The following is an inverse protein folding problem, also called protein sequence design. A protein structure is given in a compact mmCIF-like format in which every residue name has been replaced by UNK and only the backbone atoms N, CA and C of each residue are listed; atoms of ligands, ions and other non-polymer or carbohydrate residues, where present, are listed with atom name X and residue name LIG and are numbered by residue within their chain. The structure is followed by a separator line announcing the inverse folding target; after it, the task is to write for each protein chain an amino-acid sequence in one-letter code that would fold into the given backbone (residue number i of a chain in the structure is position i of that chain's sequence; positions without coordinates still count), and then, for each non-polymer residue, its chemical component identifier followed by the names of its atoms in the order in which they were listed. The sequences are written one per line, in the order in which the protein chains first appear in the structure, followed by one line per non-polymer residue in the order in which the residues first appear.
data_IF_206871453208
#
_entry.id   IF_206871453208
#
_cell.length_a   1.000
_cell.length_b   1.000
_cell.length_c   1.000
_cell.angle_alpha   90.00
_cell.angle_beta   90.00
_cell.angle_gamma   90.00
#
_symmetry.space_group_name_H-M   'P 1'
#
loop_
_entity.id
_entity.type
_entity.pdbx_description
1 polymer ?
#
# COMPACT_ATOMS: atom_id res chain seq x y z
N UNK A 1 -11.70 8.75 12.54
CA UNK A 1 -11.99 7.84 13.39
C UNK A 1 -11.33 6.39 13.67
N UNK A 2 -11.69 5.64 14.30
CA UNK A 2 -10.58 5.07 14.41
C UNK A 2 -11.25 3.32 14.03
N UNK A 3 -10.83 2.73 12.93
CA UNK A 3 -11.23 1.91 12.15
C UNK A 3 -10.18 0.50 12.55
N UNK A 4 -10.62 -0.54 12.43
CA UNK A 4 -10.27 -1.97 13.14
C UNK A 4 -10.46 -2.92 12.10
N UNK A 5 -9.87 -4.19 11.79
CA UNK A 5 -10.18 -5.72 11.52
C UNK A 5 -9.09 -6.19 11.57
N UNK A 6 -9.37 -7.16 11.21
CA UNK A 6 -8.62 -8.64 11.56
C UNK A 6 -8.43 -9.64 10.46
N UNK A 7 -7.20 -9.57 10.10
CA UNK A 7 -6.83 -10.35 8.31
C UNK A 7 -5.63 -11.30 8.35
N UNK A 8 -5.75 -12.31 7.90
CA UNK A 8 -4.43 -13.32 8.05
C UNK A 8 -3.71 -12.77 9.35
N UNK A 9 -4.02 -13.27 10.54
CA UNK A 9 -3.40 -13.68 11.88
C UNK A 9 -2.71 -12.18 12.11
N UNK A 10 -3.16 -10.79 11.35
CA UNK A 10 -2.31 -9.43 12.10
C UNK A 10 -4.03 -8.90 12.63
N UNK A 11 -3.86 -8.25 13.67
CA UNK A 11 -5.16 -7.13 14.02
C UNK A 11 -4.29 -5.37 13.26
N UNK A 12 -5.20 -5.21 12.66
CA UNK A 12 -5.09 -3.57 12.20
C UNK A 12 -5.79 -2.54 12.44
N UNK A 13 -5.30 -1.54 12.88
CA UNK A 13 -6.24 -0.58 13.80
C UNK A 13 -5.39 0.67 12.77
N UNK A 14 -6.37 1.50 12.29
CA UNK A 14 -6.09 2.54 11.60
C UNK A 14 -6.75 3.69 12.66
N UNK A 15 -5.01 4.32 12.67
CA UNK A 15 -5.16 5.91 13.62
C UNK A 15 -5.31 7.01 13.07
N UNK A 16 -4.88 6.90 12.14
CA UNK A 16 -5.31 8.63 11.13
C UNK A 16 -4.99 8.29 9.78
N UNK A 17 -6.26 8.76 8.77
CA UNK A 17 -5.84 9.35 7.36
C UNK A 17 -6.32 10.91 7.03
N UNK A 18 -4.95 11.70 6.89
CA UNK A 18 -5.19 13.10 6.81
C UNK A 18 -4.25 13.47 5.48
N UNK A 19 -5.04 14.27 4.91
CA UNK A 19 -4.51 14.97 3.45
C UNK A 19 -3.50 16.34 4.79
N UNK A 20 -2.53 16.46 4.31
CA UNK A 20 -1.76 17.38 4.99
C UNK A 20 -1.39 18.65 3.96
N UNK A 21 -1.75 18.72 2.55
CA UNK A 21 -1.14 20.02 2.27
C UNK A 21 -2.67 20.49 1.72
N UNK A 22 -2.05 22.00 1.62
CA UNK A 22 -3.59 22.64 1.51
C UNK A 22 -3.46 23.07 0.03
N UNK A 23 -2.36 23.29 -1.05
CA UNK A 23 -2.32 23.41 -2.12
C UNK A 23 -1.69 22.08 -2.80
N UNK A 24 -3.02 21.64 -3.95
CA UNK A 24 -2.59 20.66 -4.93
C UNK A 24 -0.66 20.64 -5.74
N UNK A 25 -0.26 19.44 -5.28
CA UNK A 25 1.17 19.08 -5.34
C UNK A 25 1.40 18.82 -7.26
N UNK A 26 1.67 19.78 -8.14
CA UNK A 26 2.65 18.89 -9.20
C UNK A 26 3.17 18.01 -9.30
N UNK A 27 2.58 16.84 -10.26
CA UNK A 27 3.54 15.93 -10.45
C UNK A 27 5.35 15.77 -10.47
N UNK A 28 5.24 16.54 -10.96
CA UNK A 28 6.75 17.27 -11.15
C UNK A 28 8.08 17.24 -9.88
N UNK A 29 7.14 17.15 -8.61
CA UNK A 29 7.18 17.36 -7.15
C UNK A 29 7.01 15.95 -6.17
N UNK A 30 6.30 15.25 -7.11
CA UNK A 30 5.85 13.51 -6.05
C UNK A 30 6.97 12.78 -6.29
N UNK A 31 7.01 11.78 -5.09
CA UNK A 31 7.86 10.93 -5.15
C UNK A 31 6.33 9.39 -6.09
N UNK A 32 7.38 8.75 -6.72
CA UNK A 32 6.67 7.85 -7.33
C UNK A 32 6.26 6.43 -6.59
N UNK A 33 6.90 6.82 -5.27
CA UNK A 33 6.30 5.59 -4.32
C UNK A 33 6.39 6.44 -2.56
N UNK A 34 5.58 5.75 -1.98
CA UNK A 34 5.18 5.75 -0.52
C UNK A 34 6.87 6.27 -0.07
N UNK A 35 7.12 7.28 1.16
CA UNK A 35 7.39 7.70 2.22
C UNK A 35 7.13 6.32 3.14
N UNK A 36 7.76 5.39 3.66
CA UNK A 36 7.38 5.01 4.90
C UNK A 36 7.97 4.73 5.85
N UNK A 37 7.31 5.07 7.36
CA UNK A 37 8.42 4.46 8.17
C UNK A 37 7.71 3.40 8.98
N UNK A 38 8.61 2.30 9.73
CA UNK A 38 7.85 1.73 10.98
C UNK A 38 8.88 1.54 12.29
N UNK A 39 7.70 1.71 13.11
CA UNK A 39 8.54 0.99 14.49
C UNK A 39 8.01 0.05 15.12
N UNK A 40 8.42 -0.43 15.87
CA UNK A 40 7.95 -1.33 17.02
C UNK A 40 7.41 -0.32 18.19
N UNK A 41 5.95 -0.94 18.74
CA UNK A 41 5.47 0.03 19.78
C UNK A 41 5.63 -0.94 21.40
N UNK A 42 5.63 0.04 22.12
CA UNK A 42 6.12 -0.46 23.84
C UNK A 42 5.53 -1.48 24.22
N UNK A 43 4.49 -1.96 23.24
CA UNK A 43 3.56 -3.18 23.15
C UNK A 43 4.30 -5.13 22.41
N UNK A 44 4.59 -5.02 23.23
CA UNK A 44 5.62 -6.77 22.29
C UNK A 44 4.41 -7.37 21.25
N UNK A 45 5.07 -6.66 19.86
CA UNK A 45 4.74 -7.57 18.89
C UNK A 45 3.36 -6.26 18.36
N UNK A 46 3.57 -5.61 18.55
CA UNK A 46 2.70 -4.37 17.73
C UNK A 46 3.67 -3.56 17.32
N UNK A 47 3.42 -3.01 15.95
CA UNK A 47 4.10 -1.88 15.19
C UNK A 47 3.67 -1.26 14.36
N UNK A 48 4.21 0.46 14.36
CA UNK A 48 3.23 1.35 14.38
C UNK A 48 3.54 1.75 12.46
N UNK A 49 3.17 1.86 11.75
CA UNK A 49 3.60 2.76 10.13
C UNK A 49 2.81 3.87 9.97
N UNK A 50 4.03 4.52 9.53
CA UNK A 50 3.42 5.47 9.15
C UNK A 50 3.87 5.98 7.59
N UNK A 51 3.35 6.54 6.72
CA UNK A 51 3.33 6.44 5.31
C UNK A 51 2.97 7.79 4.86
N UNK A 52 3.74 8.16 4.15
CA UNK A 52 3.34 9.43 2.92
C UNK A 52 3.52 9.19 1.68
N UNK A 53 1.64 9.28 1.26
CA UNK A 53 1.51 8.89 -0.35
C UNK A 53 1.22 10.25 -0.95
N UNK A 54 1.31 10.14 -2.33
CA UNK A 54 0.63 11.25 -3.14
C UNK A 54 -0.61 10.53 -3.82
N UNK A 55 -1.93 11.02 -3.81
CA UNK A 55 -2.73 10.53 -4.14
C UNK A 55 -3.22 11.56 -4.96
N UNK A 56 -3.83 10.81 -6.32
CA UNK A 56 -4.20 12.00 -7.17
C UNK A 56 -5.53 12.69 -6.56
N UNK A 57 -5.92 14.06 -6.81
CA UNK A 57 -7.01 14.63 -6.88
C UNK A 57 -8.50 14.04 -7.06
N UNK A 58 -9.16 14.20 -5.79
CA UNK A 58 -10.27 13.22 -6.46
C UNK A 58 -10.93 11.85 -6.41
N UNK A 59 -9.87 11.35 -5.67
CA UNK A 59 -10.02 9.44 -6.27
C UNK A 59 -12.25 9.59 -6.30
N UNK A 60 -11.84 8.39 -6.85
CA UNK A 60 -13.28 7.75 -6.67
C UNK A 60 -13.38 7.34 -5.47
N UNK A 61 -15.09 6.92 -5.10
CA UNK A 61 -15.19 6.29 -4.15
C UNK A 61 -15.27 4.43 -4.51
N UNK A 62 -14.35 3.62 -3.90
CA UNK A 62 -13.80 2.71 -4.08
C UNK A 62 -15.45 1.60 -4.04
N UNK A 63 -15.82 1.26 -5.11
CA UNK A 63 -16.85 -0.07 -5.51
C UNK A 63 -16.03 -0.78 -4.32
N UNK A 64 -17.54 -1.68 -3.76
CA UNK A 64 -16.70 -3.11 -2.31
C UNK A 64 -16.11 -3.72 -2.61
N UNK A 65 -14.87 -3.42 -1.92
CA UNK A 65 -14.12 -4.07 -1.87
C UNK A 65 -13.74 -5.42 -0.41
N UNK A 66 -13.51 -6.33 -0.81
CA UNK A 66 -13.71 -7.33 0.09
C UNK A 66 -12.89 -6.61 1.49
N UNK A 67 -13.83 -6.52 2.38
CA UNK A 67 -13.32 -6.22 3.70
C UNK A 67 -12.26 -7.33 4.39
N UNK A 68 -12.66 -8.00 3.94
CA UNK A 68 -11.61 -9.39 4.00
C UNK A 68 -10.10 -9.05 4.06
N UNK A 69 -9.98 -8.26 2.99
CA UNK A 69 -8.68 -7.90 2.47
C UNK A 69 -8.15 -6.75 2.88
N UNK A 70 -8.71 -5.69 3.59
CA UNK A 70 -8.26 -4.77 4.61
C UNK A 70 -9.21 -3.98 5.28
N UNK A 71 -8.76 -2.74 4.98
CA UNK A 71 -9.64 -1.31 5.71
C UNK A 71 -9.92 -0.08 5.43
N UNK A 72 -11.15 0.57 5.12
CA UNK A 72 -11.17 1.92 4.54
C UNK A 72 -10.00 2.71 5.01
N UNK A 73 -9.45 3.75 4.63
CA UNK A 73 -8.40 4.67 5.65
C UNK A 73 -9.38 6.12 5.63
N UNK A 74 -10.42 6.09 4.95
CA UNK A 74 -11.52 7.43 4.83
C UNK A 74 -13.18 7.04 4.71
N UNK A 75 -14.06 8.02 5.49
CA UNK A 75 -15.13 7.64 5.54
C UNK A 75 -15.89 7.74 4.21
N UNK A 76 -15.51 8.55 3.34
CA UNK A 76 -16.30 8.70 1.84
C UNK A 76 -15.47 7.04 1.20
N UNK A 77 -15.15 6.12 1.69
CA UNK A 77 -14.78 5.44 0.94
C UNK A 77 -13.42 5.25 0.14
N UNK A 78 -13.01 5.95 -0.26
CA UNK A 78 -12.31 7.00 -1.48
C UNK A 78 -10.32 6.11 -1.76
N UNK A 79 -10.10 5.88 -0.26
CA UNK A 79 -9.13 4.83 -0.23
C UNK A 79 -9.11 3.66 1.01
N UNK A 80 -8.66 2.78 0.55
CA UNK A 80 -8.44 1.44 1.13
C UNK A 80 -6.86 0.97 1.32
N UNK A 81 -7.12 0.23 2.35
CA UNK A 81 -5.78 -0.41 2.72
C UNK A 81 -5.62 -1.51 2.94
N UNK A 82 -5.37 -2.26 1.60
CA UNK A 82 -4.86 -3.97 1.79
C UNK A 82 -3.93 -4.20 2.27
N UNK A 83 -3.92 -5.52 3.06
CA UNK A 83 -3.10 -6.57 3.37
C UNK A 83 -3.11 -7.83 2.59
N UNK A 84 -1.79 -7.92 1.43
CA UNK A 84 -1.80 -9.14 0.95
C UNK A 84 -0.96 -10.48 1.62
N UNK A 85 -0.51 -10.42 2.50
CA UNK A 85 -0.12 -11.09 3.24
C UNK A 85 1.29 -11.03 3.43
N UNK A 86 2.23 -12.33 3.30
CA UNK A 86 3.72 -12.34 3.88
C UNK A 86 4.29 -13.14 2.40
N UNK A 87 4.95 -12.06 1.23
CA UNK A 87 5.96 -12.83 0.16
C UNK A 87 7.35 -12.43 0.08
N UNK A 88 8.22 -13.43 -0.46
CA UNK A 88 8.87 -13.23 -0.63
C UNK A 88 9.36 -12.22 -1.71
N UNK A 89 10.17 -11.77 -1.92
CA UNK A 89 10.65 -10.30 -2.09
C UNK A 89 12.14 -10.41 -2.29
N UNK A 90 12.47 -10.59 -3.59
CA UNK A 90 13.67 -10.88 -4.16
C UNK A 90 14.53 -9.23 -3.86
N UNK A 91 15.65 -9.31 -3.60
CA UNK A 91 16.47 -8.20 -3.46
C UNK A 91 17.99 -8.59 -3.97
N UNK A 92 18.26 -7.22 -4.14
CA UNK A 92 19.85 -7.46 -4.72
C UNK A 92 20.94 -7.59 -3.75
N UNK A 93 20.19 -7.71 -2.07
CA UNK A 93 21.00 -8.01 -1.03
C UNK A 93 21.02 -9.24 -0.65
N UNK A 94 22.39 -9.74 -0.91
CA UNK A 94 22.87 -11.09 -0.49
C UNK A 94 23.38 -11.72 0.93
N UNK A 95 23.18 -12.29 1.74
CA UNK A 95 23.62 -12.44 3.46
C UNK A 95 24.35 -13.98 3.14
N UNK A 96 24.97 -14.11 4.48
CA UNK A 96 25.30 -15.90 4.43
C UNK A 96 23.76 -16.09 5.20
N UNK A 97 22.84 -16.24 5.34
CA UNK A 97 21.20 -16.08 5.72
C UNK A 97 20.31 -16.19 4.41
N UNK A 98 20.46 -15.40 3.72
CA UNK A 98 19.56 -15.35 2.79
C UNK A 98 20.25 -15.05 1.39
N UNK A 99 19.65 -15.82 0.48
CA UNK A 99 19.91 -16.10 -1.06
C UNK A 99 19.46 -14.78 -2.03
N UNK A 100 19.39 -13.39 -1.74
CA UNK A 100 18.58 -12.25 -2.00
C UNK A 100 17.55 -12.61 -2.01
N UNK A 101 16.66 -12.99 -1.30
CA UNK A 101 15.29 -12.88 -1.06
C UNK A 101 15.14 -12.89 0.22
N UNK A 102 13.82 -11.67 0.35
CA UNK A 102 13.96 -11.49 1.86
C UNK A 102 12.39 -11.41 2.01
N UNK A 103 11.62 -11.63 3.11
CA UNK A 103 10.63 -12.11 3.60
C UNK A 103 10.00 -11.07 4.53
N UNK A 104 8.87 -10.15 3.47
CA UNK A 104 8.36 -8.87 3.71
C UNK A 104 6.67 -9.29 3.96
N UNK A 105 6.31 -8.54 4.95
CA UNK A 105 4.59 -8.22 4.66
C UNK A 105 4.27 -7.41 4.00
N UNK A 106 3.12 -7.07 3.08
CA UNK A 106 2.69 -6.50 1.96
C UNK A 106 1.68 -5.89 2.08
N UNK A 107 1.37 -4.28 1.92
CA UNK A 107 0.27 -3.16 2.24
C UNK A 107 0.55 -2.77 1.00
N UNK A 108 -1.33 -2.93 0.45
CA UNK A 108 -1.24 -1.35 -0.09
C UNK A 108 -2.48 -0.53 -0.15
N UNK A 109 -2.10 0.87 -0.42
CA UNK A 109 -2.86 1.97 -0.52
C UNK A 109 -3.66 1.71 -2.07
N UNK A 110 -4.79 1.43 -2.10
CA UNK A 110 -5.91 1.21 -3.02
C UNK A 110 -6.89 2.23 -3.12
N UNK A 111 -6.72 2.95 -4.39
CA UNK A 111 -7.69 3.91 -4.46
C UNK A 111 -8.10 3.71 -6.93
N UNK A 112 -8.87 4.54 -6.86
CA UNK A 112 -9.64 4.52 -8.44
C UNK A 112 -9.69 5.84 -8.83
N UNK A 113 -9.79 5.74 -9.78
CA UNK A 113 -9.93 7.39 -10.54
C UNK A 113 -10.43 7.22 -12.25
N UNK A 114 -10.91 8.42 -12.61
CA UNK A 114 -11.93 8.20 -14.06
C UNK A 114 -10.37 8.41 -15.22
N UNK A 115 -9.41 8.88 -14.66
CA UNK A 115 -8.60 9.56 -15.41
C UNK A 115 -7.13 8.91 -15.35
N UNK A 116 -6.48 8.73 -16.19
CA UNK A 116 -5.23 7.87 -16.44
C UNK A 116 -4.11 8.71 -16.28
N UNK A 117 -4.49 10.34 -16.71
CA UNK A 117 -3.36 11.59 -16.34
C UNK A 117 -3.61 12.64 -15.33
N UNK A 118 -2.83 12.22 -14.30
CA UNK A 118 -3.27 13.07 -13.24
C UNK A 118 -1.51 13.92 -13.19
N UNK A 119 -2.07 15.93 -13.15
CA UNK A 119 -1.30 16.84 -13.13
C UNK A 119 -0.85 17.16 -11.67
N UNK A 120 -1.74 16.84 -10.61
CA UNK A 120 -1.94 17.07 -9.47
C UNK A 120 -2.40 16.42 -8.53
N UNK A 121 -1.64 16.19 -6.79
CA UNK A 121 -1.74 15.49 -5.97
C UNK A 121 -1.99 16.30 -4.88
N UNK A 122 -2.51 15.28 -4.09
CA UNK A 122 -2.71 15.53 -2.89
C UNK A 122 -1.72 14.55 -1.95
N UNK A 123 -1.30 15.30 -0.77
CA UNK A 123 -0.54 14.45 0.20
C UNK A 123 -1.24 13.84 1.15
N UNK A 124 -0.91 12.73 1.59
CA UNK A 124 -1.49 11.65 2.69
C UNK A 124 -0.71 11.50 3.58
N UNK A 125 -0.75 11.81 4.97
CA UNK A 125 -0.23 10.99 6.17
C UNK A 125 -1.47 10.15 6.83
N UNK A 126 -0.78 8.88 6.62
CA UNK A 126 -1.42 7.85 7.22
C UNK A 126 -0.80 6.94 8.04
N UNK A 127 -1.69 6.38 9.14
CA UNK A 127 -0.61 6.13 10.26
C UNK A 127 -2.33 4.88 10.44
N UNK A 128 -1.35 3.53 10.61
CA UNK A 128 -2.07 2.32 11.29
C UNK A 128 -0.67 1.44 12.05
N UNK A 129 -1.75 1.07 13.46
CA UNK A 129 -0.62 -0.09 13.87
C UNK A 129 -1.19 -1.41 13.74
N UNK A 130 -0.36 -2.65 13.54
CA UNK A 130 -0.81 -3.92 13.39
C UNK A 130 0.08 -4.61 14.21
N UNK A 131 -0.93 -5.83 14.42
CA UNK A 131 -0.53 -6.74 15.92
C UNK A 131 -0.29 -8.05 15.07
N UNK A 132 0.44 -8.59 16.06
CA UNK A 132 0.87 -10.14 15.21
C UNK A 132 -0.54 -10.83 16.08
N UNK A 133 -1.48 -11.77 15.75
CA UNK A 133 -2.36 -12.22 17.24
C UNK A 133 -1.24 -13.96 17.47
N UNK A 134 -0.54 -14.16 17.32
CA UNK A 134 0.21 -15.60 17.89
C UNK A 134 1.65 -15.79 17.29
N UNK A 135 2.42 -16.50 18.30
CA UNK A 135 3.83 -16.37 17.78
C UNK A 135 4.31 -16.80 16.73
N UNK A 136 3.24 -18.40 16.19
CA UNK A 136 3.30 -19.02 15.02
C UNK A 136 3.25 -18.37 13.83
N UNK A 137 2.71 -16.71 13.89
CA UNK A 137 3.10 -16.11 12.60
C UNK A 137 4.13 -15.48 12.05
N UNK A 138 4.61 -15.80 11.07
CA UNK A 138 5.78 -15.96 10.06
C UNK A 138 6.40 -14.24 10.77
N UNK A 139 7.85 -14.34 11.57
CA UNK A 139 8.61 -13.24 11.18
C UNK A 139 8.95 -12.89 9.99
N UNK A 140 8.82 -11.28 9.73
CA UNK A 140 9.19 -11.04 8.24
C UNK A 140 10.17 -10.01 8.34
N UNK A 141 11.41 -10.10 7.57
CA UNK A 141 12.66 -9.23 7.93
C UNK A 141 11.90 -7.92 7.45
N UNK A 142 11.12 -7.63 6.56
CA UNK A 142 10.48 -6.00 6.45
C UNK A 142 9.05 -5.79 6.07
N UNK A 143 8.75 -4.48 5.83
CA UNK A 143 7.30 -4.34 5.35
C UNK A 143 7.43 -3.61 3.80
N UNK A 144 6.29 -3.71 2.80
CA UNK A 144 6.41 -2.93 1.31
C UNK A 144 5.20 -2.59 1.52
N UNK A 145 5.27 -1.47 1.24
CA UNK A 145 3.54 -0.47 0.64
C UNK A 145 4.01 -0.45 -0.98
N UNK A 146 2.75 -0.43 -0.93
CA UNK A 146 2.54 0.02 -2.55
C UNK A 146 1.48 1.11 -2.91
N UNK A 147 1.39 1.84 -3.88
CA UNK A 147 0.08 2.88 -4.16
C UNK A 147 -0.37 2.07 -5.05
N UNK A 148 -1.40 1.76 -5.33
CA UNK A 148 -2.49 0.84 -6.33
C UNK A 148 -3.50 2.03 -6.80
N UNK A 149 -3.49 1.73 -8.15
CA UNK A 149 -4.69 2.42 -8.80
C UNK A 149 -4.67 1.03 -9.53
N UNK A 150 -6.82 1.01 -9.17
CA UNK A 150 -7.92 0.61 -9.29
C UNK A 150 -7.65 0.52 -11.20
N UNK A 151 -7.44 1.88 -11.83
CA UNK A 151 -7.80 1.87 -13.45
C UNK A 151 -7.44 1.01 -14.10
N UNK A 152 -8.13 0.46 -14.51
CA UNK A 152 -8.11 -0.37 -15.66
C UNK A 152 -7.23 -0.28 -16.84
N UNK A 153 -7.15 1.04 -16.91
CA UNK A 153 -6.06 1.57 -18.62
C UNK A 153 -4.56 1.79 -17.88
N UNK A 154 -4.54 2.00 -16.48
CA UNK A 154 -3.31 1.72 -15.66
C UNK A 154 -2.67 0.43 -16.25
N UNK A 155 -3.31 -0.50 -15.97
CA UNK A 155 -2.55 -1.94 -15.63
C UNK A 155 -2.57 -2.31 -17.21
N UNK A 156 -2.59 -1.84 -18.14
CA UNK A 156 -2.72 -2.14 -19.66
C UNK A 156 -1.31 -2.24 -19.97
N UNK A 157 -0.06 -3.30 -19.20
CA UNK A 157 1.16 -3.23 -19.91
C UNK A 157 1.14 -3.20 -21.60
N UNK A 158 1.82 -2.25 -22.08
CA UNK A 158 1.75 -2.68 -23.40
C UNK A 158 2.70 -3.80 -24.09
N UNK A 159 1.90 -5.11 -24.66
CA UNK A 159 2.25 -6.21 -24.98
C UNK A 159 2.61 -5.98 -26.03
N UNK A 160 4.24 -5.52 -26.73
CA UNK A 160 4.06 -5.57 -28.16
C UNK A 160 4.64 -7.05 -28.55
N UNK A 161 4.10 -7.85 -29.48
CA UNK A 161 4.11 -9.03 -29.62
C UNK A 161 4.64 -8.94 -31.44
N UNK A 162 5.90 -9.20 -31.08
CA UNK A 162 6.51 -9.07 -33.02
C UNK A 162 5.76 -9.64 -34.07
N UNK A 163 5.29 -9.21 -34.74
CA UNK A 163 4.54 -10.05 -36.09
C UNK A 163 5.64 -10.47 -36.30
N UNK A 164 5.27 -12.18 -36.05
CA UNK A 164 6.33 -12.88 -37.29
C UNK A 164 5.25 -12.97 -38.53
N UNK A 165 5.65 -12.24 -39.32
CA UNK A 165 5.55 -12.97 -40.76
C UNK A 165 5.58 -14.52 -41.00
N UNK A 166 4.18 -15.04 -41.34
CA UNK A 166 4.02 -16.18 -41.69
C UNK A 166 4.53 -15.93 -42.97
N UNK A 167 4.92 -16.95 -43.60
CA UNK A 167 5.67 -17.36 -45.28
C UNK A 167 4.55 -17.31 -46.76
#
# INVERSE_FOLDING_TARGET
MSSKTTIAGIHLTLNFCKKINEIPISLKYISNEPVVNIYKSINRKSYVVNIMSYIPLNPKSLSEIPLESGLYLDEEKKLFLSYTGVNNIDTAITNSKNNGTLLCRVFNIVYDHDNTVHDHYNLYHIQFEYKLLAEKFQSVEGIIIHDINLDPETDRGTVTTVRVDDQ
#
